data_IF_245132684705
#
_entry.id   IF_245132684705
#
_cell.length_a   1.000
_cell.length_b   1.000
_cell.length_c   1.000
_cell.angle_alpha   90.00
_cell.angle_beta   90.00
_cell.angle_gamma   90.00
#
_symmetry.space_group_name_H-M   'P 1'
#
loop_
_entity.id
_entity.type
_entity.pdbx_description
1 polymer ?
#
# COMPACT_ATOMS: atom_id res chain seq x y z
N UNK A 1 84.05 -2.28 -12.67
CA UNK A 1 83.23 -2.98 -13.64
C UNK A 1 82.00 -3.56 -13.55
N UNK A 2 81.02 -2.53 -12.91
CA UNK A 2 80.14 -1.54 -13.77
C UNK A 2 79.04 -2.54 -15.23
N UNK A 3 77.96 -2.77 -14.20
CA UNK A 3 76.50 -2.25 -14.84
C UNK A 3 76.13 -3.48 -15.35
N UNK A 4 74.72 -3.69 -14.94
CA UNK A 4 73.26 -3.87 -15.91
C UNK A 4 72.71 -5.37 -16.54
N UNK A 5 71.64 -5.74 -16.19
CA UNK A 5 70.86 -6.14 -16.72
C UNK A 5 69.86 -6.91 -15.76
N UNK A 6 68.36 -6.64 -15.82
CA UNK A 6 67.25 -6.48 -16.61
C UNK A 6 66.50 -7.77 -16.72
N UNK A 7 65.60 -8.32 -16.32
CA UNK A 7 64.82 -9.61 -16.83
C UNK A 7 63.42 -9.96 -16.18
N UNK A 8 62.59 -9.41 -16.93
CA UNK A 8 61.70 -9.66 -15.88
C UNK A 8 60.68 -11.02 -16.32
N UNK A 9 60.15 -11.84 -15.03
CA UNK A 9 59.84 -12.90 -15.13
C UNK A 9 58.13 -12.85 -14.49
N UNK A 10 56.85 -12.92 -15.44
CA UNK A 10 55.74 -12.80 -14.69
C UNK A 10 55.59 -13.82 -13.86
N UNK A 11 55.02 -13.82 -12.89
CA UNK A 11 54.84 -15.41 -11.74
C UNK A 11 53.86 -14.28 -11.16
N UNK A 12 52.03 -14.82 -11.17
CA UNK A 12 51.23 -14.59 -10.23
C UNK A 12 51.36 -15.17 -8.77
N UNK A 13 51.19 -14.59 -7.19
CA UNK A 13 50.55 -15.32 -6.11
C UNK A 13 49.79 -13.89 -5.49
N UNK A 14 48.60 -14.61 -5.47
CA UNK A 14 47.56 -13.25 -4.39
C UNK A 14 48.00 -13.43 -2.83
N UNK A 15 47.23 -12.18 -1.89
CA UNK A 15 47.50 -12.08 -0.89
C UNK A 15 47.86 -10.74 -0.75
N UNK A 16 47.17 -9.79 0.37
CA UNK A 16 45.53 -9.84 0.18
C UNK A 16 45.65 -8.21 0.56
N UNK A 17 44.60 -7.44 -0.19
CA UNK A 17 44.02 -6.33 -0.01
C UNK A 17 42.72 -6.28 0.73
N UNK A 18 42.62 -5.93 2.07
CA UNK A 18 42.02 -6.05 2.37
C UNK A 18 40.59 -4.93 2.24
N UNK A 19 39.45 -5.44 1.07
CA UNK A 19 38.45 -4.30 0.45
C UNK A 19 37.79 -4.80 1.59
N UNK A 20 37.42 -3.28 2.47
CA UNK A 20 35.93 -3.17 3.39
C UNK A 20 34.98 -2.85 2.68
N UNK A 21 34.21 -4.02 2.23
CA UNK A 21 32.81 -4.21 1.91
C UNK A 21 31.83 -3.30 2.90
N UNK A 22 31.46 -1.81 2.24
CA UNK A 22 30.72 -1.13 2.54
C UNK A 22 29.74 -1.92 1.79
N UNK A 23 28.73 -2.57 2.39
CA UNK A 23 27.11 -3.24 2.58
C UNK A 23 26.57 -2.19 2.04
N UNK A 24 26.25 -2.00 1.13
CA UNK A 24 25.32 -0.57 0.66
C UNK A 24 23.44 -1.20 1.09
N UNK A 25 23.38 -0.28 2.10
CA UNK A 25 21.78 -0.47 2.43
C UNK A 25 21.12 -0.59 1.09
N UNK A 26 20.71 -1.24 1.13
CA UNK A 26 19.55 -1.36 -1.04
C UNK A 26 18.80 -0.88 -0.12
N UNK A 27 18.34 0.55 -0.06
CA UNK A 27 16.99 1.09 -0.31
C UNK A 27 16.36 0.48 -1.43
N UNK A 28 15.71 -0.59 -0.82
CA UNK A 28 14.62 -1.36 -1.89
C UNK A 28 13.32 0.01 -2.15
N UNK A 29 13.46 0.64 -3.16
CA UNK A 29 12.36 1.37 -3.74
C UNK A 29 12.01 0.41 -4.19
N UNK A 30 10.39 -0.11 -3.03
CA UNK A 30 9.49 -1.06 -3.59
C UNK A 30 8.65 -1.04 -5.27
N UNK A 31 9.14 -1.18 -6.42
CA UNK A 31 8.59 -0.64 -7.25
C UNK A 31 6.95 -1.14 -6.93
N UNK A 32 6.55 0.22 -7.09
CA UNK A 32 5.26 0.32 -7.38
C UNK A 32 4.60 -0.85 -8.47
N UNK A 33 4.07 -2.05 -8.61
CA UNK A 33 3.73 -2.76 -9.56
C UNK A 33 2.33 -2.74 -9.83
N UNK A 34 1.41 -1.77 -11.33
CA UNK A 34 0.76 -2.07 -11.22
C UNK A 34 -0.07 -3.26 -10.80
N UNK A 35 -0.98 -2.40 -9.41
CA UNK A 35 -1.94 -3.32 -9.08
C UNK A 35 -3.43 -3.19 -9.67
N UNK A 36 -4.07 -4.55 -9.60
CA UNK A 36 -5.46 -4.79 -10.48
C UNK A 36 -6.32 -4.06 -8.87
N UNK A 37 -7.32 -3.90 -9.70
CA UNK A 37 -8.32 -2.77 -8.56
C UNK A 37 -8.47 -3.41 -7.51
N UNK A 38 -9.03 -4.52 -7.13
CA UNK A 38 -9.06 -5.42 -6.96
C UNK A 38 -8.14 -5.77 -5.55
N UNK A 39 -6.89 -5.75 -5.78
CA UNK A 39 -5.53 -5.09 -4.93
C UNK A 39 -5.28 -4.32 -4.36
N UNK A 40 -6.00 -3.10 -4.89
CA UNK A 40 -5.89 -2.06 -4.59
C UNK A 40 -6.79 -1.88 -3.49
N UNK A 41 -7.87 -2.05 -3.33
CA UNK A 41 -9.35 -2.04 -2.07
C UNK A 41 -8.66 -3.34 -1.24
N UNK A 42 -8.37 -4.09 -1.41
CA UNK A 42 -7.50 -5.10 -0.40
C UNK A 42 -6.22 -4.20 0.06
N UNK A 43 -5.64 -3.59 -0.28
CA UNK A 43 -4.33 -2.60 0.36
C UNK A 43 -4.81 -1.63 1.00
N UNK A 44 -6.16 -1.01 0.96
CA UNK A 44 -6.97 0.28 1.40
C UNK A 44 -7.10 -0.66 2.88
N UNK A 45 -7.82 -1.87 2.85
CA UNK A 45 -8.50 -2.37 3.46
C UNK A 45 -6.79 -3.19 4.66
N UNK A 46 -5.86 -3.51 4.55
CA UNK A 46 -4.47 -3.30 5.19
C UNK A 46 -3.94 -2.41 5.84
N UNK A 47 -4.10 -1.01 5.06
CA UNK A 47 -3.69 -0.18 5.68
C UNK A 47 -4.72 0.22 7.02
N UNK A 48 -6.03 0.42 6.65
CA UNK A 48 -7.27 0.85 7.59
C UNK A 48 -7.06 -0.10 8.95
N UNK A 49 -6.13 -1.72 8.58
CA UNK A 49 -6.08 -2.11 9.72
C UNK A 49 -4.62 -2.05 10.55
N UNK A 50 -3.74 -1.52 10.02
CA UNK A 50 -2.39 -0.93 10.50
C UNK A 50 -2.94 0.05 11.20
N UNK A 51 -3.83 1.31 10.79
CA UNK A 51 -3.96 2.18 11.55
C UNK A 51 -5.01 2.39 13.13
N UNK A 52 -6.09 1.12 12.74
CA UNK A 52 -6.55 0.91 13.76
C UNK A 52 -5.76 0.03 15.04
N UNK A 53 -4.57 -0.93 14.39
CA UNK A 53 -3.98 -1.47 15.29
C UNK A 53 -2.70 -0.46 16.01
N UNK A 54 -2.15 0.30 15.32
CA UNK A 54 -1.47 1.35 15.76
C UNK A 54 -2.07 2.41 16.65
N UNK A 55 -3.58 2.71 16.72
CA UNK A 55 -4.29 3.46 17.35
C UNK A 55 -4.88 2.87 19.18
N UNK A 56 -4.56 1.61 18.61
CA UNK A 56 -5.40 0.27 20.13
C UNK A 56 -3.99 0.28 20.72
N UNK A 57 -2.94 -0.02 19.84
CA UNK A 57 -1.39 -0.16 21.17
C UNK A 57 -0.79 1.41 21.27
N UNK A 58 -0.99 2.34 20.40
CA UNK A 58 -0.58 3.13 21.12
C UNK A 58 0.82 3.45 20.40
N UNK A 59 0.89 2.70 19.44
CA UNK A 59 2.06 2.40 18.28
C UNK A 59 1.86 3.80 17.01
N UNK A 60 2.18 4.73 17.43
CA UNK A 60 2.14 6.47 16.12
C UNK A 60 2.91 5.76 14.76
N UNK A 61 4.03 5.03 15.20
CA UNK A 61 4.26 4.47 13.90
C UNK A 61 3.82 3.65 12.74
N UNK A 62 3.42 2.62 13.57
CA UNK A 62 1.99 1.79 12.65
C UNK A 62 0.95 2.79 12.41
N UNK A 63 0.49 3.61 12.86
CA UNK A 63 -0.53 5.26 12.21
C UNK A 63 0.08 5.38 11.31
N UNK A 64 1.18 6.06 11.34
CA UNK A 64 1.99 6.34 10.17
C UNK A 64 2.32 5.74 9.19
N UNK A 65 3.19 4.68 9.25
CA UNK A 65 2.98 3.54 8.17
C UNK A 65 1.65 3.61 7.03
N UNK A 66 0.96 2.44 8.30
CA UNK A 66 -0.80 2.74 6.98
C UNK A 66 -1.50 3.98 6.60
N UNK A 67 -0.56 5.18 7.07
CA UNK A 67 -1.43 6.54 6.50
C UNK A 67 -0.95 6.75 5.73
N UNK A 68 0.71 6.79 5.46
CA UNK A 68 1.69 6.54 4.28
C UNK A 68 1.06 5.86 3.34
N UNK A 69 1.03 4.37 3.62
CA UNK A 69 0.29 3.56 2.49
C UNK A 69 -0.61 4.07 1.87
N UNK A 70 -1.88 4.13 3.01
CA UNK A 70 -3.20 4.21 2.36
C UNK A 70 -3.30 5.67 1.25
N UNK A 71 -2.40 7.08 1.62
CA UNK A 71 -2.00 8.15 1.05
C UNK A 71 -1.73 7.98 -0.50
N UNK A 72 -0.71 7.29 -0.30
CA UNK A 72 -0.18 6.69 -1.65
C UNK A 72 -1.00 5.82 -2.61
N UNK A 73 -1.88 4.94 -2.25
CA UNK A 73 -2.96 4.31 -2.69
C UNK A 73 -3.87 5.17 -3.26
N UNK A 74 -4.63 6.01 -2.26
CA UNK A 74 -5.69 7.22 -3.03
C UNK A 74 -4.54 7.76 -4.35
N UNK A 75 -3.72 8.01 -4.29
CA UNK A 75 -3.00 9.16 -5.43
C UNK A 75 -2.47 8.33 -6.33
N UNK A 76 -2.35 7.03 -6.55
CA UNK A 76 -1.85 6.38 -7.30
C UNK A 76 -2.36 6.84 -8.87
N UNK A 77 -1.14 7.04 -9.62
CA UNK A 77 -1.77 7.17 -11.51
C UNK A 77 -2.28 5.78 -11.93
N UNK A 78 -1.86 4.86 -11.38
CA UNK A 78 -1.43 3.12 -12.11
C UNK A 78 -2.85 2.96 -12.46
N UNK A 79 -4.10 3.84 -11.71
CA UNK A 79 -5.65 2.79 -12.07
C UNK A 79 -6.39 4.55 -12.69
N UNK A 80 -7.30 4.11 -13.66
CA UNK A 80 -8.18 4.89 -14.31
C UNK A 80 -8.89 4.76 -13.61
N UNK A 81 -9.82 5.81 -12.41
CA UNK A 81 -10.85 5.98 -11.28
C UNK A 81 -12.28 6.15 -12.39
N UNK A 82 -13.27 6.23 -11.61
CA UNK A 82 -14.54 6.74 -12.50
C UNK A 82 -14.47 8.63 -12.56
N UNK A 83 -14.89 8.89 -13.42
CA UNK A 83 -15.24 9.84 -13.46
C UNK A 83 -16.10 11.05 -13.25
N UNK A 84 -17.21 10.32 -12.44
CA UNK A 84 -18.49 10.55 -11.35
C UNK A 84 -17.66 11.34 -10.72
N UNK A 85 -18.52 12.63 -10.41
CA UNK A 85 -18.34 13.59 -9.40
C UNK A 85 -18.24 13.72 -7.76
N UNK A 86 -19.44 12.43 -7.45
CA UNK A 86 -19.40 12.07 -6.06
C UNK A 86 -18.42 11.00 -5.84
N UNK A 87 -18.03 10.16 -6.57
CA UNK A 87 -17.22 9.21 -6.54
C UNK A 87 -15.55 10.10 -6.33
N UNK A 88 -15.26 11.21 -7.20
CA UNK A 88 -14.05 12.08 -6.94
C UNK A 88 -14.26 12.76 -5.82
N UNK A 89 -15.27 12.90 -5.09
CA UNK A 89 -15.28 13.62 -3.83
C UNK A 89 -14.81 12.95 -2.78
N UNK A 90 -15.76 11.33 -2.91
CA UNK A 90 -14.88 10.71 -2.14
C UNK A 90 -13.56 10.07 -1.84
N UNK A 91 -13.12 10.17 -3.16
CA UNK A 91 -11.71 9.81 -3.34
C UNK A 91 -10.55 10.82 -2.95
N UNK A 92 -10.81 12.47 -3.13
CA UNK A 92 -10.55 13.08 -2.83
C UNK A 92 -10.75 13.91 -1.25
N UNK A 93 -11.36 13.27 -0.70
CA UNK A 93 -11.74 13.27 1.29
C UNK A 93 -11.15 12.09 1.55
N UNK A 94 -10.71 10.53 1.10
CA UNK A 94 -10.44 10.02 1.25
C UNK A 94 -8.77 10.45 1.48
N UNK A 95 -8.27 10.89 0.44
CA UNK A 95 -6.74 11.32 0.40
C UNK A 95 -6.69 12.46 1.26
N UNK A 96 -7.24 13.51 2.06
CA UNK A 96 -7.38 14.51 2.63
C UNK A 96 -7.07 13.73 4.21
N UNK A 97 -8.00 12.85 4.38
CA UNK A 97 -7.32 12.44 5.53
C UNK A 97 -6.72 11.61 5.87
N UNK A 98 -6.39 10.46 5.06
CA UNK A 98 -4.63 10.21 4.62
C UNK A 98 -3.29 10.75 5.44
N UNK A 99 -3.69 12.15 4.71
CA UNK A 99 -2.85 13.10 4.87
C UNK A 99 -3.46 13.53 6.30
N UNK A 100 -4.22 13.98 6.85
CA UNK A 100 -4.62 14.25 8.32
C UNK A 100 -3.83 12.76 9.34
N UNK A 101 -4.33 12.09 9.30
CA UNK A 101 -3.61 10.87 10.22
C UNK A 101 -2.15 10.83 10.18
N UNK A 102 -1.56 10.71 9.09
CA UNK A 102 0.27 10.92 8.92
C UNK A 102 0.09 12.22 10.05
N UNK A 103 -0.02 13.92 9.77
CA UNK A 103 0.64 14.65 10.49
C UNK A 103 -0.34 14.61 11.86
N UNK A 104 -1.30 13.76 12.13
CA UNK A 104 -1.70 13.36 13.70
C UNK A 104 -0.93 12.51 14.34
N UNK A 105 -0.03 11.33 13.64
CA UNK A 105 0.63 10.47 14.23
C UNK A 105 1.84 10.96 13.92
N UNK A 106 2.64 12.11 13.10
CA UNK A 106 3.85 12.44 13.68
C UNK A 106 3.96 13.90 15.06
N UNK A 107 2.92 14.28 14.95
CA UNK A 107 2.86 14.94 16.13
C UNK A 107 2.36 14.10 17.50
N UNK A 108 2.38 12.87 17.70
CA UNK A 108 1.46 12.21 18.51
C UNK A 108 0.29 12.46 19.05
N UNK A 109 -0.76 12.68 18.19
CA UNK A 109 -2.05 13.03 18.47
C UNK A 109 -2.74 11.62 18.72
N UNK A 110 -3.07 11.42 19.63
CA UNK A 110 -3.65 9.91 19.82
C UNK A 110 -5.06 10.74 19.32
N UNK A 111 -5.94 11.52 20.15
CA UNK A 111 -7.26 11.73 20.26
C UNK A 111 -7.55 11.94 18.54
N UNK A 112 -6.84 13.33 18.18
CA UNK A 112 -6.52 13.70 16.66
C UNK A 112 -6.66 12.84 15.76
N UNK A 113 -5.93 11.31 15.54
CA UNK A 113 -5.54 10.39 15.10
C UNK A 113 -6.82 9.58 15.20
N UNK A 114 -7.05 9.08 16.38
CA UNK A 114 -8.60 8.45 16.29
C UNK A 114 -9.98 8.98 16.02
N UNK A 115 -9.97 10.34 15.78
CA UNK A 115 -11.16 11.15 15.33
C UNK A 115 -11.20 10.97 13.83
N UNK A 116 -10.08 11.44 13.18
CA UNK A 116 -9.58 11.39 12.11
C UNK A 116 -9.78 9.74 11.10
N UNK A 117 -9.44 8.83 11.83
CA UNK A 117 -10.32 7.61 11.47
C UNK A 117 -11.21 7.28 11.51
N UNK A 118 -12.16 7.67 12.49
CA UNK A 118 -13.72 6.84 12.36
C UNK A 118 -13.88 7.86 11.60
N UNK A 119 -13.48 8.77 10.83
CA UNK A 119 -14.30 9.77 9.51
C UNK A 119 -14.02 8.80 7.84
N UNK A 120 -12.33 8.93 8.32
CA UNK A 120 -12.14 7.88 7.62
C UNK A 120 -12.71 6.64 6.63
N UNK A 121 -13.03 5.85 8.42
CA UNK A 121 -14.10 4.70 8.07
C UNK A 121 -15.55 5.14 7.01
N UNK A 122 -15.92 6.20 7.17
CA UNK A 122 -16.96 6.68 7.02
C UNK A 122 -17.23 7.34 5.67
N UNK A 123 -15.84 7.42 4.94
CA UNK A 123 -15.89 7.87 3.91
C UNK A 123 -15.46 6.74 2.74
N UNK A 124 -15.00 5.57 3.41
CA UNK A 124 -14.86 4.23 2.89
C UNK A 124 -16.01 3.51 2.85
N UNK A 125 -17.23 3.24 4.01
CA UNK A 125 -18.15 3.03 3.87
C UNK A 125 -19.52 3.98 2.67
N UNK A 126 -19.08 4.73 2.88
CA UNK A 126 -20.35 5.98 2.22
C UNK A 126 -19.90 5.84 0.50
N UNK A 127 -18.62 5.88 0.07
CA UNK A 127 -17.60 5.49 -1.27
C UNK A 127 -18.65 3.80 -1.61
N UNK A 128 -18.35 3.19 -1.34
CA UNK A 128 -18.56 1.75 -1.37
C UNK A 128 -20.16 1.78 -1.43
N UNK A 129 -20.93 2.19 -0.69
CA UNK A 129 -22.46 2.28 -0.56
C UNK A 129 -22.90 3.20 -1.57
N UNK A 130 -22.32 4.08 -2.27
CA UNK A 130 -22.29 4.98 -3.51
C UNK A 130 -21.64 4.14 -4.66
N UNK A 131 -20.37 3.34 -4.59
CA UNK A 131 -20.45 2.77 -6.23
C UNK A 131 -21.27 1.27 -6.49
N UNK A 132 -21.84 0.65 -5.24
CA UNK A 132 -22.76 -0.04 -5.40
C UNK A 132 -23.90 0.31 -5.87
N UNK A 133 -24.83 1.04 -5.26
CA UNK A 133 -26.21 1.41 -5.10
C UNK A 133 -26.53 2.40 -6.75
N UNK A 134 -25.26 2.82 -6.77
CA UNK A 134 -25.89 4.58 -7.79
C UNK A 134 -24.83 3.97 -8.68
N UNK A 135 -23.46 3.99 -8.85
CA UNK A 135 -22.43 3.76 -9.90
C UNK A 135 -22.28 1.97 -10.34
N UNK A 136 -23.30 1.37 -9.79
CA UNK A 136 -22.88 -0.03 -10.21
C UNK A 136 -21.50 -0.58 -11.15
N UNK A 137 -20.68 -0.06 -10.25
CA UNK A 137 -19.33 -0.69 -11.18
C UNK A 137 -18.97 -1.73 -11.19
N UNK A 138 -19.69 -2.47 -10.12
CA UNK A 138 -19.65 -4.28 -10.36
C UNK A 138 -20.44 -5.19 -11.68
N UNK A 139 -21.19 -4.31 -12.04
CA UNK A 139 -22.23 -4.74 -12.78
C UNK A 139 -21.66 -4.38 -14.39
N UNK A 140 -21.08 -3.74 -14.72
CA UNK A 140 -20.38 -3.61 -15.99
C UNK A 140 -19.24 -4.35 -16.32
N UNK A 141 -19.13 -5.22 -15.18
CA UNK A 141 -17.97 -6.24 -15.86
C UNK A 141 -18.29 -7.53 -16.65
N UNK A 142 -17.55 -7.63 -17.63
CA UNK A 142 -18.23 -8.89 -18.59
C UNK A 142 -17.67 -10.21 -18.10
N UNK A 143 -18.69 -11.01 -18.02
CA UNK A 143 -18.30 -12.49 -17.39
C UNK A 143 -17.35 -13.07 -17.70
N UNK A 144 -16.22 -13.17 -16.63
CA UNK A 144 -14.48 -13.77 -16.87
C UNK A 144 -13.60 -12.52 -15.94
N UNK A 145 -14.02 -11.99 -16.03
CA UNK A 145 -12.71 -10.70 -15.26
C UNK A 145 -13.28 -10.25 -13.61
N UNK A 146 -12.81 -11.54 -12.59
CA UNK A 146 -12.00 -11.79 -11.47
C UNK A 146 -12.23 -11.52 -10.57
N UNK A 147 -13.17 -10.04 -10.44
CA UNK A 147 -13.68 -9.04 -9.30
C UNK A 147 -14.70 -10.71 -8.68
N UNK A 148 -14.54 -10.79 -7.74
CA UNK A 148 -15.58 -11.29 -6.92
C UNK A 148 -16.46 -10.14 -6.49
N UNK A 149 -17.78 -10.26 -6.63
CA UNK A 149 -18.57 -9.39 -6.51
C UNK A 149 -19.23 -9.67 -5.24
N UNK A 150 -19.37 -8.33 -4.16
CA UNK A 150 -19.53 -8.24 -2.73
C UNK A 150 -20.87 -8.66 -2.96
N UNK A 151 -21.20 -9.42 -1.75
CA UNK A 151 -22.82 -9.74 -1.91
C UNK A 151 -23.36 -8.89 -1.42
N UNK A 152 -24.98 -8.57 -2.11
CA UNK A 152 -25.57 -7.43 -1.85
C UNK A 152 -27.05 -8.12 -1.42
N UNK A 153 -26.97 -9.12 -1.20
CA UNK A 153 -28.12 -9.82 -0.57
C UNK A 153 -28.26 -11.17 0.12
N UNK A 154 -28.79 -11.42 1.01
CA UNK A 154 -28.61 -12.68 2.08
C UNK A 154 -28.49 -13.71 0.97
N UNK A 155 -28.86 -14.18 -0.02
CA UNK A 155 -29.08 -15.50 -0.90
C UNK A 155 -27.37 -15.38 -1.29
N UNK A 156 -26.63 -14.41 -1.75
CA UNK A 156 -25.49 -14.55 -1.90
C UNK A 156 -24.08 -14.91 -0.78
N UNK A 157 -24.81 -14.32 0.16
CA UNK A 157 -23.92 -14.51 1.33
C UNK A 157 -23.20 -16.23 1.64
N UNK A 158 -24.09 -16.98 1.21
CA UNK A 158 -24.29 -18.52 1.48
C UNK A 158 -23.09 -19.38 1.08
N UNK A 159 -22.62 -18.73 -0.46
CA UNK A 159 -21.43 -19.02 -1.32
C UNK A 159 -20.31 -18.17 -0.75
N UNK A 160 -19.61 -17.67 0.30
CA UNK A 160 -19.01 -16.93 0.94
C UNK A 160 -18.51 -18.18 1.97
N UNK A 161 -19.26 -18.64 2.73
CA UNK A 161 -19.04 -19.80 3.81
C UNK A 161 -18.65 -21.31 3.40
N UNK A 162 -18.46 -21.46 2.24
CA UNK A 162 -18.50 -22.79 1.59
C UNK A 162 -17.26 -22.46 0.72
N UNK A 163 -16.55 -21.59 0.37
CA UNK A 163 -15.46 -21.66 -0.10
C UNK A 163 -13.96 -21.85 0.59
N UNK A 164 -13.15 -22.13 0.15
CA UNK A 164 -11.44 -22.71 0.29
C UNK A 164 -11.39 -21.72 1.08
N UNK A 165 -10.56 -22.31 2.39
CA UNK A 165 -10.75 -21.02 3.53
C UNK A 165 -9.08 -21.06 3.21
N UNK A 166 -8.57 -20.38 3.05
CA UNK A 166 -7.10 -19.53 2.48
C UNK A 166 -6.27 -20.27 3.47
N UNK A 167 -5.48 -20.73 4.76
CA UNK A 167 -5.17 -21.36 5.52
C UNK A 167 -3.65 -20.45 5.59
#
# INVERSE_FOLDING_TARGET
>A
MLKHKLGMVAGLACLGLVTVYVTGESTTTRKVEVLEQSEMMRAKVVCSQDILGGLVSNDFDLVRRGAEELNQICYSSEWTPSEDQVYKHHRTELHRLSQKLLRTAETRNLEGAAFTYMHTLNVCISCHQYCRDVLKIAEEIEPGQGVVPIPTHELDAGRLIDGPVIR
#
